data_IF_448968357397
#
_entry.id   IF_448968357397
#
_cell.length_a   1.000
_cell.length_b   1.000
_cell.length_c   1.000
_cell.angle_alpha   90.00
_cell.angle_beta   90.00
_cell.angle_gamma   90.00
#
_symmetry.space_group_name_H-M   'P 1'
#
loop_
_entity.id
_entity.type
_entity.pdbx_description
1 polymer ?
#
# COMPACT_ATOMS: atom_id res chain seq x y z
N UNK A 1 25.39 -5.12 -5.51
CA UNK A 1 25.10 -4.49 -6.98
C UNK A 1 23.89 -3.61 -6.73
N UNK A 2 23.04 -3.91 -6.56
CA UNK A 2 21.43 -3.31 -6.28
C UNK A 2 21.61 -2.06 -5.71
N UNK A 3 22.16 -1.65 -4.60
CA UNK A 3 22.85 -0.86 -3.69
C UNK A 3 23.36 0.39 -4.04
N UNK A 4 24.17 -0.01 -5.03
CA UNK A 4 25.02 1.06 -5.43
C UNK A 4 24.67 1.72 -6.46
N UNK A 5 23.30 1.15 -7.02
CA UNK A 5 22.45 2.06 -8.47
C UNK A 5 22.14 3.20 -7.56
N UNK A 6 21.50 3.10 -6.62
CA UNK A 6 20.78 4.10 -5.45
C UNK A 6 22.18 5.22 -5.37
N UNK A 7 23.20 4.60 -4.64
CA UNK A 7 24.11 5.75 -4.69
C UNK A 7 23.99 6.52 -5.97
N UNK A 8 24.44 5.79 -6.99
CA UNK A 8 24.35 6.63 -8.37
C UNK A 8 23.12 7.66 -8.66
N UNK A 9 22.24 6.92 -8.55
CA UNK A 9 20.71 7.53 -8.26
C UNK A 9 20.47 9.08 -7.69
N UNK A 10 21.05 8.90 -6.58
CA UNK A 10 21.11 10.20 -5.52
C UNK A 10 22.17 11.03 -5.90
N UNK A 11 23.46 10.56 -6.66
CA UNK A 11 24.45 11.63 -6.91
C UNK A 11 23.77 12.56 -8.53
N UNK A 12 23.15 11.45 -9.14
CA UNK A 12 22.92 11.95 -10.53
C UNK A 12 21.46 12.17 -11.22
N UNK A 13 20.63 12.05 -9.89
CA UNK A 13 19.21 12.42 -10.09
C UNK A 13 18.78 12.55 -9.29
N UNK A 14 17.02 13.06 -9.03
CA UNK A 14 16.34 13.57 -7.61
C UNK A 14 16.71 12.73 -6.71
N UNK A 15 17.26 13.15 -5.47
CA UNK A 15 17.43 12.62 -4.53
C UNK A 15 16.06 12.61 -3.58
N UNK A 16 14.97 12.72 -3.83
CA UNK A 16 13.69 12.70 -3.63
C UNK A 16 13.94 12.73 -2.00
N UNK A 17 13.97 13.57 -1.32
CA UNK A 17 13.92 13.98 -0.02
C UNK A 17 14.78 13.28 0.54
N UNK A 18 15.85 12.08 0.55
CA UNK A 18 16.87 11.51 0.60
C UNK A 18 17.78 11.91 1.28
N UNK A 19 18.57 12.50 2.59
CA UNK A 19 19.86 13.16 2.73
C UNK A 19 20.58 11.81 2.83
N UNK A 20 22.00 12.30 2.95
CA UNK A 20 23.19 11.51 2.93
C UNK A 20 23.19 10.42 4.11
N UNK A 21 23.09 10.50 5.42
CA UNK A 21 22.77 9.89 6.56
C UNK A 21 21.60 8.79 6.00
N UNK A 22 20.83 8.94 5.50
CA UNK A 22 19.69 8.16 5.10
C UNK A 22 20.28 7.01 4.29
N UNK A 23 20.57 7.66 3.11
CA UNK A 23 21.64 6.70 1.83
C UNK A 23 22.29 5.52 2.94
N UNK A 24 23.01 6.25 3.43
CA UNK A 24 24.06 5.27 4.03
C UNK A 24 23.77 4.65 5.61
N UNK A 25 22.58 4.98 5.66
CA UNK A 25 21.60 3.57 6.58
C UNK A 25 21.33 2.61 5.58
N UNK A 26 20.14 3.11 4.63
CA UNK A 26 19.87 2.48 3.67
C UNK A 26 20.88 1.36 2.73
N UNK A 27 21.83 2.24 2.43
CA UNK A 27 23.05 1.06 1.79
C UNK A 27 23.42 0.36 2.57
N UNK A 28 23.28 0.17 4.16
CA UNK A 28 24.11 -0.74 5.27
C UNK A 28 22.80 -1.69 5.94
N UNK A 29 21.89 -1.44 5.44
CA UNK A 29 21.12 -1.83 6.18
C UNK A 29 20.75 -3.08 6.12
N UNK A 30 20.56 -4.22 7.34
CA UNK A 30 20.39 -5.37 7.08
C UNK A 30 19.33 -5.80 6.22
N UNK A 31 19.74 -7.44 5.98
CA UNK A 31 18.71 -7.94 5.15
C UNK A 31 17.46 -7.89 5.78
N UNK A 32 16.53 -8.34 4.70
CA UNK A 32 14.89 -7.79 5.04
C UNK A 32 14.67 -8.89 6.41
N UNK A 33 14.90 -9.82 6.52
CA UNK A 33 14.93 -11.06 7.55
C UNK A 33 15.12 -10.34 8.77
N UNK A 34 16.65 -10.12 8.74
CA UNK A 34 17.28 -9.80 9.96
C UNK A 34 16.22 -8.77 10.41
N UNK A 35 15.55 -7.52 9.88
CA UNK A 35 14.85 -6.70 10.17
C UNK A 35 13.66 -7.18 10.98
N UNK A 36 12.65 -7.78 9.94
CA UNK A 36 11.32 -8.11 10.34
C UNK A 36 11.44 -9.02 11.35
N UNK A 37 12.72 -10.40 11.76
CA UNK A 37 13.35 -11.09 12.86
C UNK A 37 12.67 -9.88 14.39
N UNK A 38 13.10 -8.10 14.41
CA UNK A 38 12.83 -7.82 15.45
C UNK A 38 11.55 -7.56 15.89
N UNK A 39 10.26 -7.97 14.79
CA UNK A 39 8.98 -7.34 14.99
C UNK A 39 8.39 -8.68 15.31
N UNK A 40 8.52 -9.92 14.43
CA UNK A 40 7.87 -10.86 13.95
C UNK A 40 8.24 -11.98 15.66
N UNK A 41 7.15 -12.17 16.07
CA UNK A 41 7.20 -13.29 17.25
C UNK A 41 7.34 -14.92 17.08
N UNK A 42 5.93 -15.12 16.00
CA UNK A 42 6.12 -16.60 15.57
C UNK A 42 5.38 -16.67 14.23
N UNK A 43 5.64 -17.45 13.72
CA UNK A 43 4.79 -17.85 12.32
C UNK A 43 4.65 -19.82 12.76
N UNK A 44 3.20 -19.74 12.57
CA UNK A 44 2.61 -20.91 12.68
C UNK A 44 2.23 -21.66 11.20
N UNK A 45 2.74 -22.18 10.68
CA UNK A 45 2.46 -23.03 9.80
C UNK A 45 1.48 -23.89 9.27
N UNK A 46 0.77 -24.75 10.26
CA UNK A 46 0.25 -25.65 10.46
C UNK A 46 -1.34 -25.52 10.52
N UNK A 47 -2.19 -24.56 10.17
CA UNK A 47 -3.28 -24.36 10.42
C UNK A 47 -3.08 -24.02 8.62
N UNK A 48 -4.71 -24.09 7.74
CA UNK A 48 -5.36 -23.36 6.70
C UNK A 48 -4.68 -22.45 5.77
N UNK A 49 -3.99 -21.18 6.83
CA UNK A 49 -3.24 -20.09 6.93
C UNK A 49 -2.32 -20.36 7.84
N UNK A 50 -1.14 -19.69 7.34
CA UNK A 50 -0.03 -18.93 8.20
C UNK A 50 -0.47 -17.98 9.08
N UNK A 51 0.08 -18.51 10.70
CA UNK A 51 -0.60 -17.46 11.69
C UNK A 51 0.75 -16.69 12.01
N UNK A 52 0.67 -15.97 11.47
CA UNK A 52 2.07 -14.77 11.75
C UNK A 52 1.33 -13.92 13.16
N UNK A 53 2.62 -13.79 14.08
CA UNK A 53 2.38 -13.06 15.40
C UNK A 53 3.68 -11.90 15.55
N UNK A 54 3.19 -11.03 15.94
CA UNK A 54 4.14 -9.91 16.39
C UNK A 54 4.87 -9.43 17.85
N UNK A 55 5.85 -9.26 18.06
CA UNK A 55 6.02 -8.81 19.14
C UNK A 55 5.60 -7.53 19.75
N UNK A 56 5.12 -6.40 18.59
CA UNK A 56 4.54 -4.80 18.98
C UNK A 56 2.88 -5.24 18.99
N UNK A 57 2.41 -6.15 19.09
CA UNK A 57 0.71 -6.37 19.33
C UNK A 57 0.73 -7.96 19.27
N UNK A 58 -0.73 -7.94 20.05
CA UNK A 58 -1.79 -9.07 20.78
C UNK A 58 -2.24 -9.94 19.05
N UNK A 59 -2.60 -9.26 18.09
CA UNK A 59 -3.58 -9.47 16.82
C UNK A 59 -2.27 -9.94 15.90
N UNK A 60 -3.24 -10.86 15.45
CA UNK A 60 -2.75 -11.96 14.37
C UNK A 60 -3.32 -11.84 12.93
N UNK A 61 -2.14 -11.67 12.75
CA UNK A 61 -2.33 -11.72 10.83
C UNK A 61 -2.32 -13.19 10.36
N UNK A 62 -3.36 -13.54 9.71
CA UNK A 62 -3.50 -14.64 8.61
C UNK A 62 -2.67 -14.39 7.26
N UNK A 63 -1.67 -15.10 6.63
CA UNK A 63 -0.96 -14.76 5.17
C UNK A 63 -1.44 -16.41 4.27
N UNK A 64 -1.87 -16.18 3.35
CA UNK A 64 -2.43 -17.27 2.34
C UNK A 64 -1.00 -18.18 2.50
N UNK A 65 -1.77 -19.73 2.46
CA UNK A 65 -0.82 -20.55 1.85
C UNK A 65 0.24 -20.51 0.32
N UNK A 66 -0.91 -19.89 -0.35
CA UNK A 66 -0.35 -19.76 -1.69
C UNK A 66 0.44 -18.48 -2.04
N UNK A 67 0.67 -17.64 -0.91
CA UNK A 67 1.43 -16.97 -1.16
C UNK A 67 3.09 -17.54 -0.85
N UNK A 68 4.25 -17.23 -1.39
CA UNK A 68 5.40 -17.46 -0.55
C UNK A 68 5.78 -16.49 0.87
N UNK A 69 5.76 -17.25 1.47
CA UNK A 69 6.83 -16.74 3.02
C UNK A 69 7.58 -15.89 3.38
N UNK A 70 8.48 -15.65 2.05
CA UNK A 70 9.22 -14.58 2.77
C UNK A 70 8.89 -13.16 2.27
N UNK A 71 7.20 -12.86 2.02
CA UNK A 71 6.19 -12.19 1.64
C UNK A 71 6.42 -11.55 2.97
N UNK A 72 6.19 -12.42 3.93
CA UNK A 72 5.78 -12.29 5.35
C UNK A 72 6.93 -11.13 5.87
N UNK A 73 8.39 -11.79 5.79
CA UNK A 73 9.20 -10.66 5.98
C UNK A 73 9.34 -9.34 5.46
N UNK A 74 8.99 -9.66 4.38
CA UNK A 74 8.83 -8.03 3.24
C UNK A 74 7.67 -7.13 4.18
N UNK A 75 6.50 -7.59 4.37
CA UNK A 75 5.40 -6.55 4.67
C UNK A 75 5.80 -6.14 5.92
N UNK A 76 6.34 -7.20 6.70
CA UNK A 76 6.57 -6.58 8.02
C UNK A 76 7.71 -5.37 8.15
N UNK A 77 8.75 -5.50 7.47
CA UNK A 77 9.61 -4.71 7.22
C UNK A 77 9.19 -3.45 7.17
N UNK A 78 8.18 -3.37 5.93
CA UNK A 78 7.93 -2.15 5.06
C UNK A 78 6.51 -1.22 6.13
N UNK A 79 6.48 -2.32 7.08
CA UNK A 79 4.91 -2.35 8.03
C UNK A 79 5.53 -1.03 9.32
N UNK A 80 6.88 -1.95 9.58
CA UNK A 80 6.75 -1.81 11.60
C UNK A 80 8.07 -0.80 11.15
N UNK A 81 9.28 -1.08 10.11
CA UNK A 81 10.75 -0.19 9.96
C UNK A 81 10.83 1.41 9.42
N UNK A 82 10.21 2.15 10.69
CA UNK A 82 10.00 3.43 10.07
C UNK A 82 11.04 4.23 9.54
N UNK A 83 12.37 3.57 9.09
CA UNK A 83 13.11 3.97 8.32
C UNK A 83 13.05 3.63 7.13
N UNK A 84 12.08 2.14 7.19
CA UNK A 84 12.10 2.03 5.04
C UNK A 84 11.05 3.00 4.56
N UNK A 85 11.50 3.15 3.63
CA UNK A 85 11.52 4.18 2.27
C UNK A 85 9.70 4.17 2.06
N UNK A 86 9.43 2.80 2.30
CA UNK A 86 7.78 2.08 1.98
C UNK A 86 7.41 2.49 2.91
N UNK A 87 7.67 2.66 4.08
CA UNK A 87 7.06 2.61 5.42
C UNK A 87 5.62 3.83 4.55
N UNK A 88 4.54 3.89 5.63
CA UNK A 88 3.10 4.72 4.83
C UNK A 88 2.94 5.75 5.75
N UNK A 89 3.73 5.60 6.75
CA UNK A 89 3.27 7.02 7.88
C UNK A 89 4.42 7.86 7.77
N UNK A 90 4.53 9.34 7.56
CA UNK A 90 5.33 10.04 7.74
C UNK A 90 4.69 11.40 7.97
N UNK A 91 5.78 12.71 8.79
CA UNK A 91 4.95 13.77 9.32
C UNK A 91 4.29 13.94 8.39
N UNK A 92 2.73 14.64 9.37
CA UNK A 92 1.41 15.27 8.21
C UNK A 92 0.74 13.89 7.62
N UNK A 93 0.97 12.65 7.49
CA UNK A 93 0.42 11.86 7.10
C UNK A 93 0.18 10.61 7.84
N UNK A 94 0.59 10.45 9.36
CA UNK A 94 0.36 9.67 10.38
C UNK A 94 -1.09 9.82 10.28
N UNK A 95 -1.39 8.44 10.76
CA UNK A 95 -2.72 7.80 11.32
C UNK A 95 -3.47 8.65 12.98
N UNK A 96 -3.88 9.37 13.20
CA UNK A 96 -4.73 9.66 14.16
C UNK A 96 -5.96 9.06 14.95
N UNK A 97 -6.30 9.27 16.17
CA UNK A 97 -7.43 9.01 16.33
C UNK A 97 -8.62 9.22 15.45
N UNK A 98 -9.67 8.25 15.26
CA UNK A 98 -11.03 9.01 14.79
C UNK A 98 -10.96 8.68 13.08
N UNK A 99 -9.70 8.62 12.36
CA UNK A 99 -9.41 8.49 11.26
C UNK A 99 -10.56 7.14 10.57
N UNK A 100 -11.23 7.61 9.01
CA UNK A 100 -11.46 6.58 8.24
C UNK A 100 -10.48 6.37 7.15
N UNK A 101 -9.93 4.95 7.44
CA UNK A 101 -9.00 4.72 5.93
C UNK A 101 -9.63 4.38 5.22
N UNK A 102 -9.23 4.35 3.83
CA UNK A 102 -9.33 3.48 2.87
C UNK A 102 -8.06 3.11 2.73
N UNK A 103 -7.78 1.61 2.29
CA UNK A 103 -6.45 1.40 2.22
C UNK A 103 -6.86 0.23 0.93
N UNK A 104 -6.11 0.75 -0.37
CA UNK A 104 -6.11 0.21 -1.78
C UNK A 104 -5.45 -0.39 -2.09
N UNK A 105 -5.35 -1.56 -2.47
CA UNK A 105 -4.74 -2.53 -2.46
C UNK A 105 -4.00 -2.97 -1.36
N UNK A 106 -4.89 -3.85 -0.25
CA UNK A 106 -5.02 -4.13 1.01
C UNK A 106 -3.55 -5.11 1.07
N UNK A 107 -4.11 -5.82 0.11
CA UNK A 107 -3.07 -7.38 0.29
C UNK A 107 -3.33 -8.12 1.14
N UNK A 108 -2.32 -8.72 2.25
CA UNK A 108 -2.77 -9.32 3.69
C UNK A 108 -3.48 -8.25 4.31
N UNK A 109 -2.91 -6.75 4.45
CA UNK A 109 -3.88 -5.67 5.33
C UNK A 109 -2.81 -5.50 6.70
N UNK A 110 -1.62 -5.96 7.12
CA UNK A 110 -0.74 -5.61 7.94
C UNK A 110 -0.65 -4.46 8.43
N UNK A 111 -0.45 -3.17 7.57
CA UNK A 111 -0.95 -1.67 7.69
C UNK A 111 -1.83 -1.58 8.41
N UNK A 112 -3.25 -1.93 7.88
CA UNK A 112 -4.34 -1.93 8.82
C UNK A 112 -4.79 -2.41 9.74
N UNK A 113 -4.10 -3.24 10.10
CA UNK A 113 -4.46 -4.30 10.96
C UNK A 113 -3.36 -3.63 12.65
N UNK A 114 -2.40 -2.98 11.77
CA UNK A 114 -1.63 -2.00 12.93
C UNK A 114 -2.95 -0.76 13.26
N UNK A 115 -3.06 -0.30 12.66
CA UNK A 115 -4.08 1.18 13.07
C UNK A 115 -5.46 1.35 13.26
N UNK A 116 -5.97 -0.05 13.44
CA UNK A 116 -7.24 -0.80 13.61
C UNK A 116 -8.06 -0.39 14.83
N UNK A 117 -7.02 0.31 15.98
CA UNK A 117 -7.94 0.86 17.23
C UNK A 117 -7.69 2.46 17.05
N UNK A 118 -6.90 2.61 16.24
CA UNK A 118 -7.02 3.99 16.20
C UNK A 118 -7.62 4.99 14.94
N UNK A 119 -8.56 4.01 14.09
CA UNK A 119 -9.34 4.43 13.15
C UNK A 119 -10.93 4.35 13.72
N UNK A 120 -11.76 5.00 13.10
CA UNK A 120 -13.45 4.80 13.49
C UNK A 120 -13.65 3.61 12.08
N UNK A 121 -13.24 3.95 10.97
CA UNK A 121 -13.57 2.84 10.35
C UNK A 121 -12.44 2.81 9.45
N UNK A 122 -12.41 1.59 9.41
CA UNK A 122 -11.58 1.07 7.94
C UNK A 122 -12.25 -0.03 6.91
N UNK A 123 -12.13 0.96 5.61
CA UNK A 123 -12.65 0.25 4.00
C UNK A 123 -10.81 -0.60 3.54
N UNK A 124 -10.78 -1.23 3.05
CA UNK A 124 -10.55 -1.96 2.57
C UNK A 124 -10.51 -2.88 0.92
N UNK A 125 -9.66 -2.87 0.08
CA UNK A 125 -10.23 -3.61 -0.91
C UNK A 125 -9.12 -3.72 -1.53
N UNK A 126 -9.34 -5.10 -2.10
CA UNK A 126 -8.30 -6.32 -2.36
C UNK A 126 -8.89 -7.15 -3.27
N UNK A 127 -8.66 -6.97 -4.83
CA UNK A 127 -8.74 -8.07 -6.08
C UNK A 127 -8.22 -9.40 -5.25
N UNK A 128 -7.29 -9.67 -5.00
CA UNK A 128 -6.66 -11.19 -4.67
C UNK A 128 -7.73 -12.32 -3.84
N UNK A 129 -8.18 -12.76 -4.24
CA UNK A 129 -9.06 -13.56 -3.41
C UNK A 129 -8.30 -14.51 -2.31
N UNK A 130 -6.93 -15.10 -2.31
CA UNK A 130 -6.61 -15.25 -1.57
C UNK A 130 -6.00 -14.55 -0.32
N UNK A 131 -5.87 -13.13 -0.32
CA UNK A 131 -5.24 -12.69 -0.08
C UNK A 131 -7.22 -11.78 1.09
N UNK A 132 -8.21 -11.77 -0.25
CA UNK A 132 -9.69 -11.22 0.36
C UNK A 132 -9.84 -12.06 1.71
N UNK A 133 -9.42 -13.74 1.29
CA UNK A 133 -9.86 -15.06 2.66
C UNK A 133 -9.16 -14.58 3.70
N UNK A 134 -7.77 -14.47 3.68
CA UNK A 134 -7.16 -13.64 4.85
C UNK A 134 -7.26 -12.96 5.42
N UNK A 135 -7.73 -11.61 4.44
CA UNK A 135 -8.35 -10.47 5.63
C UNK A 135 -9.62 -10.76 6.11
N UNK A 136 -10.59 -11.45 5.68
CA UNK A 136 -12.00 -11.99 6.22
C UNK A 136 -11.38 -12.43 7.52
N UNK A 137 -10.18 -13.59 7.73
CA UNK A 137 -9.85 -14.33 8.94
C UNK A 137 -9.21 -13.13 9.74
N UNK A 138 -8.38 -12.39 9.08
CA UNK A 138 -7.58 -11.29 10.34
C UNK A 138 -8.44 -10.26 10.65
N UNK A 139 -9.80 -9.84 10.20
CA UNK A 139 -10.32 -8.48 10.36
C UNK A 139 -11.69 -9.21 11.03
N UNK A 140 -12.24 -10.36 11.22
CA UNK A 140 -13.46 -11.11 11.88
C UNK A 140 -13.27 -10.68 12.76
N UNK A 141 -12.49 -10.13 14.06
CA UNK A 141 -13.02 -9.58 15.11
C UNK A 141 -13.09 -8.11 15.12
N UNK A 142 -13.40 -7.62 14.00
CA UNK A 142 -13.50 -5.86 13.85
C UNK A 142 -14.70 -5.72 13.13
N UNK A 143 -15.34 -6.59 12.20
CA UNK A 143 -16.40 -6.38 11.40
C UNK A 143 -16.99 -5.57 11.02
N UNK A 144 -17.39 -5.18 13.12
CA UNK A 144 -18.05 -3.51 12.71
C UNK A 144 -17.87 -2.49 12.52
N UNK A 145 -16.43 -2.11 12.19
CA UNK A 145 -15.48 -1.15 11.44
C UNK A 145 -14.78 -1.31 10.77
N UNK A 146 -15.06 -2.44 10.08
CA UNK A 146 -14.26 -2.66 9.13
C UNK A 146 -14.89 -3.34 7.99
N UNK A 147 -14.93 -3.01 6.51
CA UNK A 147 -15.36 -3.13 5.12
C UNK A 147 -14.57 -3.64 4.42
N UNK A 148 -14.77 -5.02 3.28
CA UNK A 148 -14.24 -5.63 2.88
C UNK A 148 -14.83 -5.66 1.29
N UNK A 149 -13.68 -5.39 0.54
CA UNK A 149 -14.66 -5.30 -1.33
C UNK A 149 -13.45 -6.20 -2.12
N UNK A 150 -13.80 -7.06 -2.61
CA UNK A 150 -13.21 -8.03 -3.67
C UNK A 150 -12.91 -7.46 -5.21
N UNK A 151 -12.85 -6.47 -5.30
CA UNK A 151 -12.72 -5.77 -6.36
C UNK A 151 -11.83 -5.04 -7.06
N UNK A 152 -11.28 -5.08 -7.97
CA UNK A 152 -9.99 -4.44 -8.77
C UNK A 152 -10.77 -2.94 -9.02
N UNK A 153 -9.91 -1.89 -9.29
CA UNK A 153 -10.12 -0.50 -8.79
C UNK A 153 -9.64 0.47 -9.99
N UNK A 154 -10.26 1.63 -10.76
CA UNK A 154 -9.86 1.88 -11.56
C UNK A 154 -10.63 3.00 -12.19
N UNK A 155 -10.65 3.76 -13.30
CA UNK A 155 -11.35 4.88 -13.87
C UNK A 155 -12.43 4.91 -14.44
N UNK A 156 -12.50 3.12 -14.51
CA UNK A 156 -14.58 2.60 -14.92
C UNK A 156 -14.64 1.93 -13.91
N UNK A 157 -16.05 1.97 -14.41
CA UNK A 157 -16.54 0.91 -13.99
C UNK A 157 -16.31 -0.42 -15.84
N UNK A 158 -16.01 -1.92 -15.72
CA UNK A 158 -16.38 -3.11 -16.49
C UNK A 158 -15.57 -4.12 -15.91
N UNK A 159 -15.57 -4.81 -16.74
CA UNK A 159 -15.10 -6.28 -16.57
C UNK A 159 -13.45 -6.54 -17.10
N UNK A 160 -12.53 -6.78 -16.37
CA UNK A 160 -11.13 -6.71 -16.57
C UNK A 160 -10.47 -8.56 -16.22
N UNK A 161 -9.89 -8.69 -16.38
CA UNK A 161 -8.98 -10.45 -16.61
C UNK A 161 -7.57 -9.70 -15.47
N UNK A 162 -7.86 -10.19 -14.73
CA UNK A 162 -7.23 -10.30 -13.51
C UNK A 162 -6.00 -11.23 -13.19
N UNK A 163 -4.63 -11.00 -13.31
CA UNK A 163 -3.69 -12.36 -12.89
C UNK A 163 -3.64 -12.57 -11.29
N UNK A 164 -3.79 -13.44 -10.45
CA UNK A 164 -3.50 -13.89 -8.97
C UNK A 164 -2.55 -14.69 -9.23
N UNK A 165 -1.75 -15.04 -10.00
CA UNK A 165 -0.50 -16.22 -9.91
C UNK A 165 0.44 -15.68 -8.88
N UNK A 166 0.15 -14.60 -8.81
CA UNK A 166 1.78 -13.96 -7.89
C UNK A 166 1.07 -13.02 -6.96
N UNK A 167 2.27 -12.90 -5.99
CA UNK A 167 2.13 -11.92 -4.79
C UNK A 167 1.75 -10.55 -5.35
N UNK A 168 2.01 -10.36 -6.27
CA UNK A 168 1.57 -8.93 -7.67
C UNK A 168 0.49 -9.10 -8.09
N UNK A 169 -1.02 -9.59 -8.02
CA UNK A 169 -2.15 -9.44 -8.74
C UNK A 169 -2.14 -8.28 -9.75
N UNK A 170 -1.89 -8.46 -10.91
CA UNK A 170 -2.27 -7.17 -11.93
C UNK A 170 -3.68 -7.64 -12.69
N UNK A 171 -3.87 -6.46 -13.36
CA UNK A 171 -5.14 -6.36 -14.36
C UNK A 171 -3.96 -6.51 -15.57
N UNK A 172 -4.37 -7.60 -16.50
CA UNK A 172 -3.84 -8.30 -17.67
C UNK A 172 -4.80 -7.50 -18.89
N UNK A 173 -4.33 -7.23 -20.42
CA UNK A 173 -4.78 -7.16 -21.20
C UNK A 173 -5.52 -8.72 -21.68
N UNK A 174 -6.88 -8.24 -22.26
CA UNK A 174 -7.99 -9.40 -22.72
C UNK A 174 -7.04 -11.09 -23.37
N UNK A 175 -5.90 -11.18 -23.87
CA UNK A 175 -5.14 -12.33 -24.49
C UNK A 175 -4.38 -13.72 -23.12
N UNK A 176 -4.61 -12.54 -22.17
CA UNK A 176 -3.59 -13.65 -20.88
C UNK A 176 -4.96 -14.21 -20.19
N UNK A 177 -3.88 -15.51 -19.51
CA UNK A 177 -4.58 -15.95 -18.64
C UNK A 177 -4.94 -15.43 -17.08
N UNK A 178 -6.01 -15.61 -16.55
CA UNK A 178 -6.74 -15.05 -15.55
C UNK A 178 -7.88 -15.02 -15.26
N UNK A 179 -8.38 -14.05 -14.18
CA UNK A 179 -10.34 -14.27 -13.21
C UNK A 179 -10.53 -13.08 -14.13
N UNK A 180 -11.53 -13.13 -14.80
CA UNK A 180 -12.48 -12.03 -14.46
C UNK A 180 -13.51 -11.74 -13.50
N UNK A 181 -12.82 -9.94 -13.65
CA UNK A 181 -13.26 -9.16 -12.01
C UNK A 181 -13.67 -8.14 -12.60
N UNK A 182 -14.75 -7.04 -11.54
CA UNK A 182 -15.14 -6.08 -11.60
C UNK A 182 -13.30 -5.48 -11.60
N UNK A 183 -13.89 -4.17 -12.47
CA UNK A 183 -13.15 -2.96 -12.44
C UNK A 183 -14.23 -2.13 -11.96
N UNK A 184 -14.22 -1.24 -10.79
CA UNK A 184 -15.21 -0.42 -10.22
C UNK A 184 -14.43 0.98 -10.00
N UNK A 185 -15.01 2.04 -10.18
CA UNK A 185 -14.11 3.60 -9.99
C UNK A 185 -14.76 3.46 -8.17
N UNK A 186 -13.49 4.26 -7.87
CA UNK A 186 -13.82 4.49 -6.42
C UNK A 186 -15.36 5.02 -5.90
N UNK A 187 -15.31 6.46 -6.32
CA UNK A 187 -16.46 7.55 -6.46
C UNK A 187 -17.99 7.17 -6.71
N UNK A 188 -18.03 5.47 -7.40
CA UNK A 188 -19.04 4.70 -7.33
C UNK A 188 -19.19 3.53 -6.01
N UNK A 189 -18.03 3.03 -5.84
CA UNK A 189 -17.76 1.93 -4.85
C UNK A 189 -18.46 2.40 -3.48
N UNK A 190 -18.08 3.66 -2.75
CA UNK A 190 -17.86 4.25 -1.71
C UNK A 190 -18.63 5.56 -1.50
N UNK A 191 -19.72 5.78 -2.22
CA UNK A 191 -20.22 7.32 -2.56
C UNK A 191 -20.52 7.85 -1.27
N UNK A 192 -20.40 9.05 -0.96
CA UNK A 192 -20.73 9.97 0.10
C UNK A 192 -20.02 9.49 1.87
N UNK A 193 -19.05 8.61 1.42
CA UNK A 193 -17.80 7.92 2.85
C UNK A 193 -16.90 9.16 2.75
N UNK A 194 -16.93 10.07 3.91
CA UNK A 194 -15.68 10.55 4.83
C UNK A 194 -14.54 10.37 4.63
N UNK A 195 -13.70 9.73 3.64
CA UNK A 195 -12.03 9.58 4.04
C UNK A 195 -11.37 10.82 4.01
N UNK A 196 -10.63 10.44 5.41
CA UNK A 196 -9.71 10.98 5.82
C UNK A 196 -8.22 10.79 5.91
N UNK A 197 -8.10 9.52 6.00
CA UNK A 197 -7.06 8.62 4.80
C UNK A 197 -7.09 7.71 3.69
N UNK A 198 -6.21 7.94 2.66
CA UNK A 198 -6.41 7.07 1.93
C UNK A 198 -4.87 6.26 1.25
N UNK A 199 -4.44 5.02 1.42
CA UNK A 199 -3.27 4.58 1.15
C UNK A 199 -3.62 3.52 -0.15
N UNK A 200 -2.29 3.99 -0.91
CA UNK A 200 -3.03 3.04 -2.55
C UNK A 200 -1.31 2.65 -2.73
N UNK A 201 -1.61 1.28 -3.17
CA UNK A 201 -0.09 0.20 -3.28
C UNK A 201 -1.00 -0.47 -4.37
N UNK A 202 -0.92 -0.12 -5.80
CA UNK A 202 -2.07 -1.26 -6.81
C UNK A 202 -1.09 -1.81 -7.82
N UNK A 203 0.55 -2.24 -7.75
CA UNK A 203 1.33 -2.68 -8.43
C UNK A 203 1.20 -2.08 -9.59
N UNK A 204 1.47 -0.39 -10.25
CA UNK A 204 1.17 0.70 -11.63
C UNK A 204 0.01 0.84 -12.01
N UNK A 205 -1.27 0.74 -11.52
CA UNK A 205 -2.83 1.17 -11.27
C UNK A 205 -2.81 2.04 -10.57
N UNK A 206 -2.53 2.81 -10.06
CA UNK A 206 -2.05 3.77 -9.07
C UNK A 206 -3.00 5.13 -9.64
N UNK A 207 -2.76 5.38 -11.02
CA UNK A 207 -2.77 6.32 -11.70
C UNK A 207 -4.76 6.30 -12.57
N UNK A 208 -4.72 4.96 -12.80
CA UNK A 208 -6.31 4.65 -13.23
C UNK A 208 -7.17 4.79 -12.06
N UNK A 209 -6.79 4.14 -10.72
CA UNK A 209 -7.62 4.05 -9.59
C UNK A 209 -7.56 5.65 -9.04
N UNK A 210 -6.83 6.95 -8.93
CA UNK A 210 -6.77 7.90 -9.17
C UNK A 210 -8.00 8.58 -9.94
N UNK A 211 -8.07 8.11 -10.92
CA UNK A 211 -8.74 8.88 -12.15
C UNK A 211 -9.84 8.61 -11.35
N UNK A 212 -10.13 7.28 -11.08
CA UNK A 212 -11.87 6.74 -10.29
C UNK A 212 -11.93 7.33 -9.10
N UNK A 213 -11.19 8.10 -8.01
CA UNK A 213 -11.33 8.57 -7.13
C UNK A 213 -11.30 9.87 -7.33
N UNK A 214 -11.74 10.99 -7.97
CA UNK A 214 -11.27 12.24 -8.12
C UNK A 214 -12.62 12.81 -7.09
N UNK A 215 -13.66 12.40 -7.35
CA UNK A 215 -14.69 13.43 -6.49
C UNK A 215 -14.74 12.84 -4.97
N UNK A 216 -14.12 11.29 -4.50
CA UNK A 216 -14.00 11.53 -3.43
C UNK A 216 -12.57 11.93 -3.37
N UNK A 217 -11.78 12.31 -3.80
CA UNK A 217 -10.66 13.20 -3.43
C UNK A 217 -10.90 14.51 -3.11
N UNK A 218 -11.98 15.30 -4.05
CA UNK A 218 -12.25 16.44 -3.93
C UNK A 218 -12.67 16.75 -2.48
N UNK A 219 -13.54 16.18 -2.27
CA UNK A 219 -14.94 16.51 -1.42
C UNK A 219 -14.09 16.41 -0.10
N UNK A 220 -13.30 15.23 0.33
CA UNK A 220 -12.74 14.35 1.13
C UNK A 220 -11.58 15.32 1.59
N UNK A 221 -10.51 15.47 0.02
CA UNK A 221 -9.25 16.10 0.88
C UNK A 221 -8.11 14.93 2.00
N UNK A 222 -8.88 14.16 1.85
CA UNK A 222 -7.95 12.71 2.66
C UNK A 222 -6.26 12.96 2.89
N UNK A 223 -5.38 12.94 4.15
CA UNK A 223 -4.43 12.44 3.99
C UNK A 223 -3.67 11.07 2.36
N UNK A 224 -2.40 11.15 1.75
CA UNK A 224 -2.53 10.50 0.81
C UNK A 224 -1.06 9.86 1.04
N UNK A 225 -1.17 8.55 1.17
CA UNK A 225 0.41 7.73 1.11
C UNK A 225 -0.10 6.83 -0.27
N UNK A 226 0.82 6.68 -1.29
CA UNK A 226 0.17 6.18 -2.73
C UNK A 226 2.25 5.79 -2.72
N UNK A 227 2.27 4.47 -3.55
CA UNK A 227 3.27 4.27 -4.12
C UNK A 227 3.51 4.73 -5.53
N UNK A 228 4.82 4.88 -6.03
CA UNK A 228 5.34 5.81 -6.85
C UNK A 228 6.31 5.25 -7.73
N UNK A 229 6.54 3.95 -7.58
CA UNK A 229 7.92 3.17 -7.75
C UNK A 229 7.98 2.05 -9.04
N UNK A 230 6.28 2.05 -9.06
CA UNK A 230 5.64 0.77 -10.36
C UNK A 230 6.02 1.23 -11.91
N UNK A 231 6.53 0.44 -13.04
CA UNK A 231 6.62 0.83 -14.00
C UNK A 231 6.04 1.81 -14.96
N UNK A 232 4.79 1.25 -14.44
CA UNK A 232 3.60 2.07 -15.54
C UNK A 232 3.04 3.56 -14.93
N UNK A 233 3.97 3.47 -13.77
CA UNK A 233 3.57 4.96 -12.98
C UNK A 233 4.71 5.91 -13.60
N UNK A 234 4.35 7.27 -13.73
CA UNK A 234 5.21 8.19 -13.41
C UNK A 234 4.61 8.97 -12.43
N UNK A 235 5.41 9.33 -11.35
CA UNK A 235 5.29 10.05 -9.97
C UNK A 235 5.02 11.29 -10.23
N UNK A 236 5.40 11.97 -11.62
CA UNK A 236 5.05 13.61 -11.78
C UNK A 236 3.77 13.62 -12.32
N UNK A 237 3.16 12.46 -13.06
CA UNK A 237 1.81 12.44 -13.47
C UNK A 237 0.68 12.30 -11.87
N UNK A 238 1.43 11.52 -11.37
CA UNK A 238 0.25 11.41 -9.59
C UNK A 238 0.44 12.66 -8.99
N UNK A 239 1.56 13.36 -9.29
CA UNK A 239 1.78 14.15 -8.10
C UNK A 239 0.39 16.08 -9.07
N UNK A 240 1.02 15.90 -10.74
CA UNK A 240 0.09 16.57 -12.01
C UNK A 240 -1.31 16.35 -10.98
N UNK A 241 -1.61 15.40 -11.10
CA UNK A 241 -3.33 14.54 -11.08
C UNK A 241 -4.01 15.11 -9.94
N UNK A 242 -3.38 14.94 -8.70
CA UNK A 242 -3.81 15.15 -7.47
C UNK A 242 -3.53 16.97 -7.29
N UNK A 243 -2.69 17.18 -7.22
CA UNK A 243 -2.64 19.07 -7.25
C UNK A 243 -3.65 19.53 -8.63
N UNK A 244 -3.87 18.97 -9.12
CA UNK A 244 -5.35 19.67 -10.39
C UNK A 244 -6.38 19.01 -9.70
N UNK A 245 -6.69 18.48 -8.79
CA UNK A 245 -8.02 17.86 -7.91
C UNK A 245 -7.84 18.84 -6.76
N UNK A 246 -7.31 19.23 -6.18
CA UNK A 246 -6.91 20.00 -4.98
C UNK A 246 -5.55 20.30 -5.29
N UNK A 247 -5.86 21.60 -5.44
CA UNK A 247 -4.48 22.47 -5.75
C UNK A 247 -3.16 22.73 -4.37
N UNK A 248 -4.12 22.82 -2.68
CA UNK A 248 -3.90 23.20 -1.56
C UNK A 248 -3.02 22.05 -0.88
N UNK A 249 -2.93 21.02 -1.89
CA UNK A 249 -2.63 19.29 -1.31
C UNK A 249 -0.65 20.21 -1.20
N UNK A 250 0.04 19.92 -0.03
CA UNK A 250 1.09 19.57 -0.12
C UNK A 250 2.16 18.36 -0.27
N UNK A 251 2.77 18.40 -0.69
CA UNK A 251 3.41 16.87 -0.45
C UNK A 251 5.00 16.66 -0.18
N UNK A 252 5.39 15.45 -0.07
CA UNK A 252 6.45 14.91 0.11
C UNK A 252 7.06 13.36 -0.54
N UNK A 253 7.56 13.97 -1.38
CA UNK A 253 8.80 12.34 -2.18
C UNK A 253 9.33 11.33 -1.17
N UNK A 254 9.48 10.24 -0.98
CA UNK A 254 10.44 9.79 -0.19
C UNK A 254 11.05 8.54 -0.86
N UNK A 255 12.51 7.66 -1.43
CA UNK A 255 13.09 7.15 -1.52
C UNK A 255 13.70 7.01 -2.50
N UNK A 256 14.41 5.98 -3.15
CA UNK A 256 15.02 6.27 -4.28
C UNK A 256 14.67 4.80 -4.64
N UNK A 257 14.12 4.40 -5.83
CA UNK A 257 13.97 2.95 -6.76
C UNK A 257 15.10 2.85 -6.89
N UNK A 258 15.24 1.33 -6.76
CA UNK A 258 16.46 0.49 -7.42
C UNK A 258 16.16 0.50 -9.13
N UNK A 259 15.12 0.71 -10.07
CA UNK A 259 15.15 0.50 -11.01
C UNK A 259 15.18 1.71 -11.92
N UNK A 260 14.72 2.57 -11.19
CA UNK A 260 14.87 3.95 -11.97
C UNK A 260 15.12 5.10 -11.06
N UNK A 261 15.56 5.04 -10.17
CA UNK A 261 15.57 6.28 -9.19
C UNK A 261 14.39 6.96 -8.89
N UNK A 262 13.26 6.94 -9.28
CA UNK A 262 11.89 7.29 -9.25
C UNK A 262 12.05 7.39 -7.48
N UNK A 263 10.80 8.15 -6.89
CA UNK A 263 10.55 8.47 -5.37
C UNK A 263 9.55 6.50 -5.24
N UNK A 264 10.00 6.05 -3.88
CA UNK A 264 9.53 5.02 -3.53
C UNK A 264 8.16 5.31 -3.32
N UNK A 265 7.82 6.34 -2.25
CA UNK A 265 6.29 6.75 -1.64
C UNK A 265 6.65 8.21 -2.38
N UNK A 266 5.10 8.88 -2.21
CA UNK A 266 4.48 10.04 -2.35
C UNK A 266 3.26 10.04 -1.08
N UNK A 267 3.18 11.40 -0.55
CA UNK A 267 2.93 11.47 0.69
C UNK A 267 2.52 13.13 0.47
N UNK A 268 0.91 13.32 0.79
CA UNK A 268 0.05 14.15 0.37
C UNK A 268 -0.39 14.20 1.65
N UNK A 269 -0.66 15.91 2.12
CA UNK A 269 -1.84 16.59 3.15
C UNK A 269 -2.17 17.78 2.52
N UNK A 270 -3.14 18.72 3.80
CA UNK A 270 -3.46 19.49 3.92
C UNK A 270 -3.24 20.37 5.04
N UNK A 271 -2.31 21.22 5.23
CA UNK A 271 -1.73 21.74 6.72
C UNK A 271 -3.45 22.06 7.53
#
# INVERSE_FOLDING_TARGET
>A
MRRIIIFFYWLFKDRNNVNFSELLKFISKSQVQKIASRYLNNIDTSGSFHEVKFNTTSRILYWPKECPIDGIYQVTSETFDKEDWHYYQKKHTEIVPGEILLDIGAAEGLFSLTVVDKCQKLILIEPNDYFMKALKKTFAPYQNKVSLFNVAVGSKNSEIIFNSDSLIGRVVGDNKVGTKMQLTKIDDLIPDTPITFLKADLEGFEIEMLKGAEKTIKLNKPKIAITAYHKENDSSQIISLIKRYVPEYHYYSKGISQTDGKPVMLHFWIP
#
